data_IF_392477935092
#
_entry.id   IF_392477935092
#
_cell.length_a   1.000
_cell.length_b   1.000
_cell.length_c   1.000
_cell.angle_alpha   90.00
_cell.angle_beta   90.00
_cell.angle_gamma   90.00
#
_symmetry.space_group_name_H-M   'P 1'
#
loop_
_entity.id
_entity.type
_entity.pdbx_description
1 polymer ?
#
# COMPACT_ATOMS: atom_id res chain seq x y z
N UNK A 1 3.88 7.97 15.01
CA UNK A 1 2.55 7.92 14.27
C UNK A 1 2.85 9.51 14.11
N UNK A 2 1.38 9.90 13.55
CA UNK A 2 1.17 11.57 13.74
C UNK A 2 0.13 11.74 14.06
N UNK A 3 -0.53 11.55 15.31
CA UNK A 3 -0.99 11.89 15.82
C UNK A 3 -0.80 12.71 17.46
N UNK A 4 -1.85 14.02 16.90
CA UNK A 4 -1.28 14.64 18.36
C UNK A 4 -1.68 14.26 19.65
N UNK A 5 -0.77 14.55 20.55
CA UNK A 5 -0.63 13.95 21.91
C UNK A 5 0.33 12.37 21.97
N UNK A 6 1.16 12.11 20.90
CA UNK A 6 1.64 11.43 20.78
C UNK A 6 3.29 12.05 20.92
N UNK A 7 3.64 12.18 22.02
CA UNK A 7 4.27 13.57 22.71
C UNK A 7 6.01 12.79 21.99
N UNK A 8 6.25 11.49 22.10
CA UNK A 8 7.35 10.45 22.05
C UNK A 8 7.74 9.73 20.39
N UNK A 9 6.55 10.54 19.81
CA UNK A 9 6.47 9.75 18.08
C UNK A 9 6.27 8.38 18.30
N UNK A 10 6.17 7.84 19.14
CA UNK A 10 6.36 6.18 18.84
C UNK A 10 5.04 5.40 18.37
N UNK A 11 4.48 4.03 18.94
CA UNK A 11 3.31 3.54 18.20
C UNK A 11 2.27 3.52 18.99
N UNK A 12 2.38 4.68 20.18
CA UNK A 12 1.70 4.46 21.00
C UNK A 12 0.82 5.34 21.73
N UNK A 13 0.11 5.88 22.09
CA UNK A 13 0.04 6.71 23.00
C UNK A 13 -0.36 6.64 24.50
N UNK A 14 0.32 6.49 25.35
CA UNK A 14 0.64 6.50 26.84
C UNK A 14 0.60 6.84 27.56
N UNK A 15 1.44 6.59 29.21
CA UNK A 15 1.74 7.67 30.32
C UNK A 15 2.99 8.40 29.63
N UNK A 16 3.86 7.38 29.32
CA UNK A 16 5.11 8.40 28.35
C UNK A 16 4.65 9.55 28.11
N UNK A 17 4.10 9.65 27.10
CA UNK A 17 2.96 10.93 26.48
C UNK A 17 2.87 11.94 27.83
N UNK A 18 2.22 11.28 28.53
CA UNK A 18 1.65 12.56 29.19
C UNK A 18 2.88 12.97 30.20
N UNK A 19 4.18 11.78 30.65
CA UNK A 19 5.00 12.48 31.20
C UNK A 19 5.75 13.56 30.51
N UNK A 20 6.57 13.44 29.55
CA UNK A 20 7.26 14.30 28.49
C UNK A 20 6.32 15.84 28.33
N UNK A 21 5.06 15.69 28.04
CA UNK A 21 4.07 16.84 27.88
C UNK A 21 4.49 17.70 29.35
N UNK A 22 4.05 16.91 30.76
CA UNK A 22 4.13 17.36 32.00
C UNK A 22 5.57 17.78 32.16
N UNK A 23 7.12 17.08 31.95
CA UNK A 23 8.27 17.67 32.36
C UNK A 23 8.71 18.85 31.52
N UNK A 24 7.71 18.96 30.22
CA UNK A 24 7.27 20.38 29.31
C UNK A 24 7.14 21.49 30.25
N UNK A 25 5.92 21.30 30.86
CA UNK A 25 5.16 22.09 31.71
C UNK A 25 5.75 22.71 32.99
N UNK A 26 6.57 21.66 34.14
CA UNK A 26 7.21 21.91 34.65
C UNK A 26 8.79 22.66 34.38
N UNK A 27 9.08 23.02 33.22
CA UNK A 27 10.28 23.80 33.00
C UNK A 27 11.68 22.58 33.03
N UNK A 28 11.36 21.09 32.98
CA UNK A 28 12.37 20.28 33.25
C UNK A 28 13.00 19.76 31.77
N UNK A 29 12.27 20.20 30.43
CA UNK A 29 12.60 19.95 29.06
C UNK A 29 12.13 21.22 28.43
N UNK A 30 12.88 21.77 27.56
CA UNK A 30 13.33 23.05 26.40
C UNK A 30 11.70 22.74 25.20
N UNK A 31 11.12 24.00 25.19
CA UNK A 31 9.95 23.79 23.71
C UNK A 31 10.68 23.00 22.64
N UNK A 32 12.29 23.43 21.97
CA UNK A 32 13.00 22.94 21.16
C UNK A 32 13.02 21.71 21.27
N UNK A 33 12.70 20.83 22.81
CA UNK A 33 13.49 19.34 22.75
C UNK A 33 11.82 19.04 22.39
N UNK A 34 10.66 19.30 21.88
CA UNK A 34 9.73 18.64 21.94
C UNK A 34 9.21 18.65 20.45
N UNK A 35 8.56 17.27 20.06
CA UNK A 35 8.39 16.96 19.21
C UNK A 35 7.66 17.56 18.14
N UNK A 36 7.83 17.73 17.12
CA UNK A 36 7.61 18.81 15.86
C UNK A 36 6.80 17.74 14.67
N UNK A 37 5.32 17.94 14.03
CA UNK A 37 5.25 17.58 13.11
C UNK A 37 5.13 18.61 12.04
N UNK A 38 4.83 18.01 11.15
CA UNK A 38 4.87 19.66 9.14
C UNK A 38 3.42 18.70 8.27
N UNK A 39 2.67 19.70 8.23
CA UNK A 39 2.12 19.32 7.15
C UNK A 39 2.45 19.58 5.84
N UNK A 40 1.42 18.85 4.92
CA UNK A 40 1.67 19.31 3.56
C UNK A 40 1.78 20.48 2.79
N UNK A 41 1.42 21.54 4.04
CA UNK A 41 1.70 23.37 3.31
C UNK A 41 2.92 23.57 3.89
N UNK A 42 3.84 22.64 4.89
CA UNK A 42 4.93 23.22 5.40
C UNK A 42 4.62 24.00 6.81
N UNK A 43 3.43 23.64 7.27
CA UNK A 43 3.26 24.37 8.44
C UNK A 43 3.45 23.05 9.45
N UNK A 44 4.27 23.69 10.48
CA UNK A 44 4.83 22.80 11.59
C UNK A 44 4.21 22.99 12.62
N UNK A 45 4.14 22.08 13.81
CA UNK A 45 3.16 22.19 14.77
C UNK A 45 3.82 20.89 16.05
N UNK A 46 3.32 21.45 17.42
CA UNK A 46 4.05 21.08 18.07
C UNK A 46 3.10 19.31 18.36
N UNK A 47 3.38 18.21 18.06
CA UNK A 47 2.57 16.91 18.54
C UNK A 47 2.09 17.22 19.78
N UNK A 48 2.46 17.39 21.41
CA UNK A 48 1.84 17.93 22.49
C UNK A 48 0.93 18.63 22.55
N UNK A 49 0.61 19.88 21.66
CA UNK A 49 -0.87 20.16 21.75
C UNK A 49 -1.73 19.63 21.14
N UNK A 50 -2.44 18.20 21.53
CA UNK A 50 -2.96 16.94 21.67
C UNK A 50 -4.25 17.51 21.22
N UNK A 51 -4.96 18.51 22.18
CA UNK A 51 -6.15 19.40 21.62
C UNK A 51 -6.47 20.19 20.55
N UNK A 52 -5.22 21.02 19.92
CA UNK A 52 -4.74 21.82 18.90
C UNK A 52 -5.48 22.65 18.87
N UNK A 53 -5.45 23.73 20.14
CA UNK A 53 -5.60 24.97 20.39
C UNK A 53 -4.83 26.18 20.18
N UNK A 54 -3.63 25.39 19.86
CA UNK A 54 -2.19 26.10 19.69
C UNK A 54 -1.08 26.27 20.99
N UNK A 55 -1.82 25.98 21.79
CA UNK A 55 -0.72 26.14 22.89
C UNK A 55 -0.55 24.40 24.02
N UNK A 56 0.31 24.77 24.60
CA UNK A 56 0.96 23.51 25.27
C UNK A 56 0.81 23.33 26.74
N UNK A 57 -0.62 22.77 27.18
CA UNK A 57 -1.23 23.37 28.55
C UNK A 57 -1.22 21.79 29.46
N UNK A 58 -2.20 22.29 30.85
CA UNK A 58 -2.22 21.02 31.64
C UNK A 58 -3.11 20.50 30.57
N UNK A 59 -4.01 21.48 29.66
CA UNK A 59 -5.66 20.37 28.88
C UNK A 59 -4.79 19.77 28.30
N UNK A 60 -4.03 19.98 27.72
CA UNK A 60 -3.40 18.68 26.94
C UNK A 60 -2.87 17.11 27.61
N UNK A 61 -2.25 17.34 28.88
CA UNK A 61 -2.48 16.86 29.34
C UNK A 61 -3.60 15.85 29.62
N UNK A 62 -4.84 16.62 30.37
CA UNK A 62 -5.93 15.89 30.24
C UNK A 62 -6.36 15.26 28.95
N UNK A 63 -6.21 16.05 27.91
CA UNK A 63 -6.76 15.68 26.52
C UNK A 63 -5.99 13.87 26.29
N UNK A 64 -4.60 14.12 26.49
CA UNK A 64 -4.30 12.83 26.31
C UNK A 64 -4.67 11.85 27.08
N UNK A 65 -5.01 12.08 28.56
CA UNK A 65 -4.85 11.10 29.28
C UNK A 65 -6.43 10.37 28.53
N UNK A 66 -7.45 11.00 28.37
CA UNK A 66 -8.65 10.85 27.34
C UNK A 66 -8.66 9.73 26.46
N UNK A 67 -7.70 10.16 25.50
CA UNK A 67 -6.98 9.72 24.72
C UNK A 67 -6.68 7.72 24.62
N UNK A 68 -5.95 8.10 25.98
CA UNK A 68 -5.45 7.00 26.36
C UNK A 68 -6.64 6.22 27.06
N UNK A 69 -7.59 6.36 28.05
CA UNK A 69 -8.85 5.99 28.25
C UNK A 69 -9.93 5.84 27.21
N UNK A 70 -9.78 6.51 26.26
CA UNK A 70 -10.77 6.23 24.99
C UNK A 70 -12.13 6.90 25.03
N UNK A 71 -11.92 7.76 26.15
CA UNK A 71 -13.32 8.96 26.81
C UNK A 71 -13.56 9.92 25.78
N UNK A 72 -11.93 10.15 24.77
CA UNK A 72 -12.08 11.86 23.54
C UNK A 72 -13.02 11.25 22.67
N UNK A 73 -13.52 12.22 22.11
CA UNK A 73 -15.01 12.58 21.46
C UNK A 73 -14.11 11.90 19.70
N UNK A 74 -12.95 12.45 19.91
CA UNK A 74 -12.48 12.37 18.60
C UNK A 74 -10.74 12.51 18.52
N UNK A 75 -9.94 12.24 18.29
CA UNK A 75 -8.54 12.51 17.95
C UNK A 75 -8.13 12.92 16.38
N UNK A 76 -7.17 13.85 16.73
CA UNK A 76 -6.20 14.33 15.95
C UNK A 76 -4.95 14.03 15.02
N UNK A 77 -4.99 14.07 13.93
CA UNK A 77 -3.50 13.71 13.52
C UNK A 77 -3.58 14.00 11.80
N UNK A 78 -1.95 14.52 11.63
CA UNK A 78 -1.73 14.41 9.87
C UNK A 78 -1.73 12.84 9.37
N UNK A 79 -2.85 13.16 8.46
CA UNK A 79 -3.27 11.63 7.42
C UNK A 79 -2.33 11.69 6.75
N UNK A 80 -2.42 10.30 5.84
CA UNK A 80 -1.09 9.76 4.85
C UNK A 80 -0.61 11.31 3.52
N UNK A 81 -1.19 12.23 3.67
CA UNK A 81 -0.60 12.97 2.57
C UNK A 81 -0.54 14.31 3.72
N UNK A 82 -0.04 14.35 4.69
CA UNK A 82 -0.08 15.54 5.28
C UNK A 82 -0.71 16.62 5.90
N UNK A 83 -2.13 16.17 5.92
CA UNK A 83 -3.57 16.80 6.02
C UNK A 83 -4.36 16.49 7.17
N UNK A 84 -3.98 17.88 8.15
CA UNK A 84 -4.67 18.24 9.15
C UNK A 84 -6.30 17.34 9.58
N UNK A 85 -6.29 16.67 10.30
CA UNK A 85 -7.36 15.35 9.98
C UNK A 85 -7.74 15.29 11.14
N UNK A 86 -8.81 14.64 11.58
CA UNK A 86 -9.37 13.92 12.68
C UNK A 86 -10.40 13.13 12.56
N UNK A 87 -10.74 11.81 13.63
CA UNK A 87 -11.59 11.07 13.73
C UNK A 87 -11.99 10.69 14.77
N UNK A 88 -13.57 10.48 15.13
CA UNK A 88 -14.21 9.89 15.95
C UNK A 88 -13.93 8.49 16.59
N UNK A 89 -13.39 8.31 18.01
CA UNK A 89 -13.08 7.16 18.65
C UNK A 89 -14.37 5.68 18.45
N UNK A 90 -15.38 6.37 18.55
CA UNK A 90 -16.95 5.70 18.52
C UNK A 90 -17.40 5.19 16.98
N UNK A 91 -16.75 4.52 16.90
CA UNK A 91 -16.69 4.02 15.46
C UNK A 91 -17.60 2.67 14.85
N UNK A 92 -18.85 2.80 13.94
CA UNK A 92 -19.83 1.01 13.91
C UNK A 92 -19.81 1.27 12.28
N UNK A 93 -20.01 1.88 11.72
CA UNK A 93 -20.37 2.17 9.90
C UNK A 93 -18.88 2.63 9.67
N UNK A 94 -18.16 2.30 8.76
CA UNK A 94 -17.34 2.27 7.68
C UNK A 94 -17.49 2.52 6.33
N UNK A 95 -17.09 3.17 5.80
CA UNK A 95 -16.78 3.24 3.92
C UNK A 95 -14.98 3.20 3.95
N UNK A 96 -14.90 1.88 3.00
CA UNK A 96 -13.50 1.44 2.47
C UNK A 96 -13.29 1.43 1.09
N UNK A 97 -12.27 2.33 1.01
CA UNK A 97 -12.62 2.59 -0.99
C UNK A 97 -12.02 1.46 -1.43
N UNK A 98 -10.61 0.82 -1.18
CA UNK A 98 -9.82 0.40 -1.74
C UNK A 98 -9.34 -1.06 -0.59
N UNK A 99 -8.61 -2.09 -1.71
CA UNK A 99 -8.23 -3.18 -1.04
C UNK A 99 -7.16 -3.48 0.03
N UNK A 100 -6.87 -2.49 -0.29
CA UNK A 100 -5.40 -1.72 0.72
C UNK A 100 -6.40 -1.61 2.33
N UNK A 101 -7.42 -0.67 2.29
CA UNK A 101 -8.06 -0.05 4.00
C UNK A 101 -9.07 -1.59 3.94
N UNK A 102 -9.53 -2.22 3.30
CA UNK A 102 -10.49 -3.63 3.17
C UNK A 102 -9.35 -4.69 4.11
N UNK A 103 -7.88 -4.70 3.62
CA UNK A 103 -7.25 -5.90 3.75
C UNK A 103 -7.04 -5.26 5.73
N UNK A 104 -6.51 -4.07 5.95
CA UNK A 104 -5.93 -3.33 7.11
C UNK A 104 -7.40 -3.08 8.02
N UNK A 105 -8.11 -3.24 7.34
CA UNK A 105 -10.02 -3.38 8.43
C UNK A 105 -9.89 -4.80 9.00
N UNK A 106 -9.53 -6.18 7.85
CA UNK A 106 -9.26 -7.44 8.40
C UNK A 106 -8.26 -7.75 9.11
N UNK A 107 -7.25 -7.18 9.17
CA UNK A 107 -5.84 -7.28 10.28
C UNK A 107 -6.26 -6.92 11.46
N UNK A 108 -6.68 -5.33 11.35
CA UNK A 108 -7.50 -4.76 12.45
C UNK A 108 -8.50 -5.76 13.24
N UNK A 109 -9.52 -6.50 12.62
CA UNK A 109 -10.59 -7.34 13.13
C UNK A 109 -11.82 -6.72 13.74
N UNK A 110 -12.07 -6.08 12.25
CA UNK A 110 -12.88 -4.70 12.36
C UNK A 110 -14.05 -4.89 10.88
N UNK A 111 -13.51 -5.65 10.09
CA UNK A 111 -13.93 -6.04 8.91
C UNK A 111 -15.79 -5.82 9.00
N UNK A 112 -16.12 -6.13 9.86
CA UNK A 112 -17.65 -6.37 9.99
C UNK A 112 -18.03 -4.93 10.34
N UNK A 113 -17.55 -3.67 10.33
CA UNK A 113 -18.18 -2.51 10.80
C UNK A 113 -18.14 -1.90 8.57
N UNK A 114 -17.36 -2.88 7.79
CA UNK A 114 -17.78 -2.19 6.73
C UNK A 114 -18.75 -1.87 6.34
N UNK A 115 -19.30 -0.91 6.01
CA UNK A 115 -21.26 -0.98 5.04
C UNK A 115 -21.06 -0.51 3.89
N UNK A 116 -19.49 0.72 3.31
CA UNK A 116 -19.82 0.50 1.85
C UNK A 116 -17.96 0.45 1.09
N UNK A 117 -18.08 -0.36 -0.26
CA UNK A 117 -16.67 -0.56 -0.54
C UNK A 117 -16.36 -0.07 -1.89
N UNK A 118 -15.45 0.14 -2.33
CA UNK A 118 -15.15 0.26 -4.11
C UNK A 118 -15.36 -0.57 -4.60
N UNK A 119 -15.26 -0.17 -6.16
CA UNK A 119 -15.61 -1.09 -6.88
C UNK A 119 -14.61 -2.34 -6.64
N UNK A 120 -13.44 -2.38 -6.68
CA UNK A 120 -12.00 -3.62 -6.75
C UNK A 120 -12.06 -4.28 -5.67
N UNK A 121 -12.32 -4.05 -4.53
CA UNK A 121 -12.83 -4.60 -3.49
C UNK A 121 -13.90 -5.29 -3.33
N UNK A 122 -14.93 -4.80 -4.09
CA UNK A 122 -16.56 -5.65 -4.20
C UNK A 122 -16.72 -6.45 -5.27
N UNK A 123 -15.97 -6.63 -6.28
CA UNK A 123 -15.36 -7.53 -7.74
C UNK A 123 -14.85 -8.62 -7.15
N UNK A 124 -14.03 -8.50 -5.67
CA UNK A 124 -13.50 -9.22 -5.17
C UNK A 124 -13.40 -9.83 -3.66
N UNK A 125 -14.65 -9.66 -3.38
CA UNK A 125 -15.79 -9.46 -1.80
C UNK A 125 -15.09 -10.77 -1.49
N UNK A 126 -15.29 -11.65 -2.08
CA UNK A 126 -14.54 -13.31 -2.34
C UNK A 126 -13.48 -13.65 -1.17
N UNK A 127 -12.40 -12.12 -1.12
CA UNK A 127 -11.01 -12.42 -0.54
C UNK A 127 -11.34 -11.83 0.19
N UNK A 128 -11.28 -9.78 -0.26
CA UNK A 128 -10.85 -8.84 0.81
C UNK A 128 -12.15 -8.86 1.29
N UNK A 129 -13.11 -9.36 1.52
CA UNK A 129 -14.57 -9.35 2.59
C UNK A 129 -14.83 -11.01 3.17
N UNK A 130 -13.95 -11.65 2.42
CA UNK A 130 -14.36 -13.29 3.58
C UNK A 130 -14.13 -13.25 5.15
N UNK A 131 -13.47 -12.50 5.75
CA UNK A 131 -13.70 -12.48 7.16
C UNK A 131 -15.12 -11.96 7.50
N UNK A 132 -15.67 -11.06 6.89
CA UNK A 132 -17.11 -10.67 7.49
C UNK A 132 -18.42 -11.81 7.55
N UNK A 133 -18.94 -11.34 8.33
CA UNK A 133 -20.38 -12.30 8.46
C UNK A 133 -20.98 -12.45 7.67
N UNK A 134 -21.51 -11.11 6.86
CA UNK A 134 -22.14 -11.08 5.76
C UNK A 134 -21.75 -9.76 5.00
N UNK A 135 -21.01 -10.19 3.98
CA UNK A 135 -20.47 -9.79 2.83
C UNK A 135 -21.62 -9.12 1.90
N UNK A 136 -22.80 -9.51 1.89
CA UNK A 136 -23.89 -9.48 0.72
C UNK A 136 -24.48 -8.28 1.38
N UNK A 137 -24.94 -7.54 2.29
CA UNK A 137 -25.39 -6.47 2.48
C UNK A 137 -24.40 -5.22 2.44
N UNK A 138 -22.94 -5.24 1.98
CA UNK A 138 -21.89 -4.01 1.81
C UNK A 138 -22.56 -3.49 0.15
N UNK A 139 -22.70 -2.10 0.21
CA UNK A 139 -22.92 -1.27 -0.84
C UNK A 139 -21.65 -1.16 -1.64
N UNK A 140 -21.68 -0.62 -2.58
CA UNK A 140 -21.07 -1.32 -3.93
C UNK A 140 -20.80 0.69 -3.88
N UNK A 141 -19.93 1.29 -4.07
CA UNK A 141 -19.35 2.62 -4.19
C UNK A 141 -19.52 3.01 -6.12
N UNK A 142 -19.08 1.96 -6.66
CA UNK A 142 -19.05 1.95 -8.10
C UNK A 142 -18.20 2.51 -8.42
N UNK A 143 -18.06 4.22 -8.37
CA UNK A 143 -17.09 5.37 -8.42
C UNK A 143 -17.17 6.04 -7.53
N UNK A 144 -15.30 5.86 -6.92
CA UNK A 144 -15.15 6.36 -5.85
C UNK A 144 -14.77 7.94 -6.20
N UNK A 145 -14.59 8.13 -7.45
CA UNK A 145 -14.40 10.09 -7.58
C UNK A 145 -16.07 10.48 -7.57
N UNK A 146 -17.30 9.68 -7.88
CA UNK A 146 -17.83 10.70 -7.76
C UNK A 146 -19.62 9.20 -7.49
N UNK A 147 -19.55 9.13 -6.32
CA UNK A 147 -20.43 7.98 -5.54
C UNK A 147 -22.05 8.52 -5.67
N UNK A 148 -22.54 7.94 -5.25
CA UNK A 148 -24.24 7.97 -5.21
C UNK A 148 -24.10 8.50 -3.54
N UNK A 149 -24.11 9.79 -3.14
CA UNK A 149 -23.85 10.13 -1.95
C UNK A 149 -25.54 10.35 -1.07
N UNK A 150 -26.59 9.95 -2.02
CA UNK A 150 -27.70 9.88 -1.31
C UNK A 150 -28.02 8.40 -0.69
N UNK A 151 -27.46 7.49 -1.55
CA UNK A 151 -27.76 6.05 -0.77
C UNK A 151 -26.55 5.94 0.00
N UNK A 152 -24.95 6.54 0.31
CA UNK A 152 -24.31 6.61 1.53
C UNK A 152 -24.44 6.91 2.65
N UNK A 153 -25.85 8.32 2.40
CA UNK A 153 -26.03 9.11 3.58
C UNK A 153 -27.10 8.06 4.30
N UNK A 154 -27.71 7.29 3.77
CA UNK A 154 -28.66 6.22 4.05
C UNK A 154 -28.07 5.23 4.90
N UNK A 155 -26.56 4.80 4.85
CA UNK A 155 -25.66 3.86 5.79
C UNK A 155 -25.21 4.03 6.99
N UNK A 156 -25.53 5.76 7.50
CA UNK A 156 -25.39 6.23 8.31
C UNK A 156 -23.65 6.05 8.42
N UNK A 157 -22.31 6.16 7.67
CA UNK A 157 -21.26 6.25 8.12
C UNK A 157 -20.24 7.06 8.95
N UNK A 158 -19.71 6.78 10.14
CA UNK A 158 -18.99 7.24 11.18
C UNK A 158 -17.95 7.74 10.57
N UNK A 159 -17.39 6.96 9.49
CA UNK A 159 -15.86 7.48 8.91
C UNK A 159 -15.61 6.91 7.24
N UNK A 160 -15.04 7.60 6.76
CA UNK A 160 -14.66 7.37 5.24
C UNK A 160 -13.23 7.43 4.80
N UNK A 161 -12.77 5.91 4.95
CA UNK A 161 -11.07 5.56 4.87
C UNK A 161 -11.22 5.58 3.07
N UNK A 162 -10.59 6.91 3.04
CA UNK A 162 -10.04 6.92 0.75
C UNK A 162 -9.67 6.35 0.84
N UNK A 163 -9.04 6.02 0.11
CA UNK A 163 -8.07 5.66 -0.87
C UNK A 163 -6.72 6.88 -1.26
N UNK A 164 -7.45 7.91 -1.89
CA UNK A 164 -6.41 8.68 -2.71
C UNK A 164 -7.03 10.60 -2.03
N UNK A 165 -5.96 11.24 -1.76
CA UNK A 165 -6.42 12.80 -1.06
C UNK A 165 -7.09 13.44 -2.12
N UNK A 166 -8.31 12.89 -2.63
CA UNK A 166 -9.52 13.30 -4.01
C UNK A 166 -10.93 13.90 -3.29
N UNK A 167 -11.38 14.96 -3.77
CA UNK A 167 -12.95 15.59 -2.96
C UNK A 167 -13.61 15.04 -1.67
N UNK A 168 -12.04 15.31 -0.54
CA UNK A 168 -12.00 14.83 0.32
C UNK A 168 -13.14 15.76 1.15
N UNK A 169 -13.43 17.39 1.30
CA UNK A 169 -14.24 17.77 1.87
C UNK A 169 -15.51 18.01 1.22
N UNK A 170 -15.57 17.68 -0.12
CA UNK A 170 -17.15 16.93 -0.51
C UNK A 170 -17.86 15.42 -0.23
N UNK A 171 -16.54 14.61 -0.16
CA UNK A 171 -17.39 13.32 0.85
C UNK A 171 -17.57 13.74 2.53
N UNK A 172 -16.70 14.43 3.00
CA UNK A 172 -16.87 15.21 4.36
C UNK A 172 -18.52 15.57 4.39
N UNK A 173 -18.74 16.96 3.65
CA UNK A 173 -19.75 17.51 3.81
C UNK A 173 -21.54 16.50 3.28
N UNK A 174 -21.23 15.77 2.54
CA UNK A 174 -22.07 14.73 2.08
C UNK A 174 -22.42 13.86 2.43
N UNK A 175 -21.23 12.90 3.30
CA UNK A 175 -21.99 11.49 3.97
C UNK A 175 -22.29 11.94 5.30
N UNK A 176 -21.60 13.52 6.26
CA UNK A 176 -21.33 13.68 7.58
C UNK A 176 -20.14 12.67 8.10
N UNK A 177 -19.41 12.15 7.73
CA UNK A 177 -18.44 11.10 8.07
C UNK A 177 -17.24 11.88 8.58
N UNK A 178 -16.44 11.39 9.40
CA UNK A 178 -15.29 12.27 9.42
C UNK A 178 -14.31 10.93 8.47
N UNK A 179 -13.42 11.77 7.42
CA UNK A 179 -12.93 11.78 6.21
C UNK A 179 -11.65 11.91 6.57
N UNK A 180 -10.70 10.93 6.10
CA UNK A 180 -9.43 10.80 5.67
C UNK A 180 -8.67 9.92 4.83
N UNK A 181 -7.25 9.48 4.34
CA UNK A 181 -6.63 8.67 4.00
C UNK A 181 -5.34 8.51 4.63
N UNK A 182 -5.01 7.45 4.79
CA UNK A 182 -3.77 6.75 5.59
C UNK A 182 -2.87 6.34 4.63
N UNK A 183 -3.15 6.62 2.89
CA UNK A 183 -2.19 6.34 2.25
C UNK A 183 -1.43 4.77 2.30
N UNK A 184 -2.54 3.90 2.27
CA UNK A 184 -1.95 2.59 2.44
C UNK A 184 -1.17 1.81 1.75
N UNK A 185 -1.61 1.87 0.23
CA UNK A 185 -0.83 1.84 -0.91
C UNK A 185 0.79 2.30 -1.15
N UNK A 186 1.11 3.67 -0.33
CA UNK A 186 2.14 4.08 -0.63
C UNK A 186 3.46 3.10 0.48
N UNK A 187 4.39 2.60 -0.07
CA UNK A 187 5.48 2.24 1.00
C UNK A 187 6.63 3.00 -0.20
N UNK A 188 7.95 3.09 1.10
CA UNK A 188 9.05 3.62 0.59
C UNK A 188 9.90 2.28 0.83
N UNK A 189 10.52 1.94 -0.09
CA UNK A 189 11.41 1.03 -0.10
C UNK A 189 13.05 1.41 0.28
N UNK A 190 13.27 2.43 0.20
CA UNK A 190 13.97 2.81 0.67
C UNK A 190 14.32 3.24 2.27
N UNK A 191 13.12 3.61 2.49
CA UNK A 191 12.83 3.88 4.47
C UNK A 191 11.56 3.11 4.42
N UNK A 192 11.25 2.06 5.12
CA UNK A 192 9.89 1.60 5.09
C UNK A 192 8.96 2.81 6.55
N UNK A 193 10.06 3.18 7.38
CA UNK A 193 9.49 3.83 8.28
C UNK A 193 8.90 5.12 7.70
N UNK A 194 9.31 5.85 6.49
CA UNK A 194 8.32 6.61 6.17
C UNK A 194 6.96 6.63 5.42
N UNK A 195 7.13 5.23 4.62
CA UNK A 195 5.92 4.51 3.73
C UNK A 195 4.11 5.03 4.71
N UNK A 196 3.38 5.49 4.03
CA UNK A 196 2.22 5.68 4.26
C UNK A 196 1.19 4.56 4.43
N UNK A 197 1.99 3.29 4.29
CA UNK A 197 1.27 1.98 4.50
C UNK A 197 1.97 1.70 6.14
N UNK A 198 2.82 2.02 6.40
CA UNK A 198 3.19 1.94 7.89
C UNK A 198 2.79 3.07 9.10
N UNK A 199 3.16 4.20 8.39
CA UNK A 199 2.40 5.12 9.12
C UNK A 199 0.65 5.00 9.32
N UNK A 200 -0.02 4.77 8.21
CA UNK A 200 -1.17 4.19 7.63
C UNK A 200 -1.62 3.45 8.77
N UNK A 201 -1.23 2.41 8.78
CA UNK A 201 -0.96 1.26 9.36
C UNK A 201 -1.27 1.28 11.48
N UNK A 202 -0.45 2.15 11.39
CA UNK A 202 -0.20 2.31 13.19
C UNK A 202 -1.29 3.98 13.80
N UNK A 203 -1.91 4.15 12.65
CA UNK A 203 -2.93 5.62 12.87
C UNK A 203 -4.23 4.86 13.07
N UNK A 204 -4.73 3.83 12.09
CA UNK A 204 -5.67 2.94 11.74
C UNK A 204 -5.67 2.09 13.21
N UNK A 205 -4.64 1.34 13.45
CA UNK A 205 -4.53 0.68 15.06
C UNK A 205 -4.63 1.15 16.18
N UNK A 206 -4.48 2.75 16.36
CA UNK A 206 -4.75 3.40 17.55
C UNK A 206 -6.14 3.72 17.10
N UNK A 207 -6.84 4.22 16.25
CA UNK A 207 -8.53 4.73 15.69
C UNK A 207 -9.02 3.13 16.07
N UNK A 208 -8.69 2.33 15.49
CA UNK A 208 -9.46 1.27 15.37
C UNK A 208 -9.35 0.10 16.94
N UNK A 209 -8.53 0.79 17.64
CA UNK A 209 -7.72 -0.13 19.27
C UNK A 209 -7.46 -1.04 19.13
N UNK A 210 -6.73 -1.37 17.99
CA UNK A 210 -5.80 -3.00 18.01
C UNK A 210 -4.23 -2.42 17.45
N UNK A 211 -3.79 -1.34 18.34
CA UNK A 211 -2.58 -1.43 18.16
C UNK A 211 -1.54 -2.38 17.88
N UNK A 212 -1.47 -3.47 18.42
CA UNK A 212 -0.75 -4.33 18.51
C UNK A 212 -0.75 -5.47 17.12
N UNK A 213 -1.91 -5.34 16.23
CA UNK A 213 -1.53 -6.08 14.89
C UNK A 213 -1.05 -5.11 13.87
N UNK A 214 -1.28 -4.24 14.27
CA UNK A 214 -0.61 -3.06 13.62
C UNK A 214 0.78 -3.04 13.31
N UNK A 215 1.36 -3.38 14.78
CA UNK A 215 2.86 -3.44 14.88
C UNK A 215 3.36 -4.15 14.56
N UNK A 216 2.42 -6.09 14.40
CA UNK A 216 2.97 -7.21 14.02
C UNK A 216 3.11 -6.82 12.35
N UNK A 217 2.40 -6.37 11.51
CA UNK A 217 2.21 -5.86 10.23
C UNK A 217 3.20 -4.79 9.86
N UNK A 218 3.88 -4.02 10.74
CA UNK A 218 4.90 -2.95 10.63
C UNK A 218 6.36 -3.78 10.90
N UNK A 219 6.68 -4.81 11.55
CA UNK A 219 7.55 -5.74 12.44
C UNK A 219 7.62 -6.02 10.94
N UNK A 220 6.58 -7.08 10.44
CA UNK A 220 6.59 -8.27 9.08
C UNK A 220 7.51 -7.23 7.92
N UNK A 221 6.81 -6.05 7.37
CA UNK A 221 7.48 -5.20 6.37
C UNK A 221 8.56 -5.07 6.84
N UNK A 222 9.34 -4.40 8.10
CA UNK A 222 10.60 -3.52 8.46
C UNK A 222 11.35 -5.07 8.35
N UNK A 223 10.98 -6.32 8.84
CA UNK A 223 12.21 -7.30 9.04
C UNK A 223 12.29 -7.82 7.62
N UNK A 224 11.31 -7.93 6.89
CA UNK A 224 11.63 -8.62 5.63
C UNK A 224 12.64 -7.49 4.79
N UNK A 225 11.91 -6.00 4.44
CA UNK A 225 12.98 -5.10 4.56
C UNK A 225 14.08 -5.56 4.49
N UNK A 226 14.58 -5.69 5.83
CA UNK A 226 16.45 -5.66 6.67
C UNK A 226 16.46 -6.53 5.74
N UNK A 227 16.03 -7.83 5.58
CA UNK A 227 17.06 -9.15 4.93
C UNK A 227 16.84 -8.63 3.21
N UNK A 228 16.02 -8.13 2.83
CA UNK A 228 16.40 -8.18 1.35
C UNK A 228 17.57 -6.63 1.28
N UNK A 229 17.55 -6.06 2.24
CA UNK A 229 18.52 -4.60 2.11
C UNK A 229 19.96 -5.49 2.22
N UNK A 230 19.88 -6.64 3.80
CA UNK A 230 21.04 -7.06 3.97
C UNK A 230 22.07 -7.99 2.67
N UNK A 231 20.93 -8.81 2.08
CA UNK A 231 20.97 -9.91 1.07
C UNK A 231 21.84 -8.96 -0.47
N UNK A 232 21.25 -7.82 -0.74
CA UNK A 232 21.88 -6.57 -1.71
C UNK A 232 22.72 -6.10 -1.83
N UNK A 233 23.49 -6.14 0.01
CA UNK A 233 24.60 -5.52 -0.11
C UNK A 233 25.91 -6.36 -0.30
N UNK A 234 25.41 -7.71 -0.39
CA UNK A 234 26.39 -8.83 -0.73
C UNK A 234 26.46 -8.67 -2.19
N UNK A 235 26.03 -7.83 -3.63
CA UNK A 235 26.19 -7.78 -4.81
C UNK A 235 27.10 -6.72 -5.06
N UNK A 236 27.39 -6.92 -5.92
CA UNK A 236 28.98 -6.07 -6.91
C UNK A 236 27.99 -5.43 -7.32
N UNK A 237 28.11 -4.06 -8.05
CA UNK A 237 27.10 -3.40 -9.19
C UNK A 237 27.41 -4.13 -10.41
N UNK A 238 28.50 -4.72 -10.56
CA UNK A 238 28.79 -4.82 -12.30
C UNK A 238 28.30 -6.59 -12.11
N UNK A 239 27.52 -6.95 -11.00
CA UNK A 239 27.07 -8.45 -10.98
C UNK A 239 25.16 -7.64 -10.78
N UNK A 240 25.09 -7.04 -10.97
CA UNK A 240 23.15 -6.29 -10.82
C UNK A 240 22.87 -6.59 -12.61
N UNK A 241 21.98 -7.78 -12.64
CA UNK A 241 21.39 -7.74 -14.20
C UNK A 241 20.72 -7.23 -14.10
N UNK A 242 20.56 -6.62 -15.40
CA UNK A 242 19.42 -5.54 -16.32
C UNK A 242 18.36 -5.63 -16.31
N UNK A 243 17.56 -5.15 -15.69
CA UNK A 243 16.14 -5.36 -16.06
C UNK A 243 15.11 -4.16 -16.41
N UNK A 244 14.18 -4.51 -17.83
CA UNK A 244 13.32 -3.77 -17.84
C UNK A 244 11.52 -4.09 -17.21
N UNK A 245 11.46 -3.35 -16.61
CA UNK A 245 9.94 -3.21 -15.79
C UNK A 245 8.98 -2.43 -16.34
N UNK A 246 7.75 -2.88 -16.59
CA UNK A 246 6.55 -2.26 -17.49
C UNK A 246 5.37 -2.83 -17.45
N UNK A 247 4.29 -2.04 -17.25
CA UNK A 247 3.34 -2.14 -17.31
C UNK A 247 2.31 -2.75 -18.90
N UNK A 248 2.09 -4.16 -18.90
CA UNK A 248 0.86 -4.29 -20.42
C UNK A 248 0.14 -3.93 -20.46
N UNK A 249 -0.76 -3.83 -19.34
CA UNK A 249 -2.03 -2.87 -19.73
C UNK A 249 -1.89 -1.89 -20.30
N UNK A 250 -0.74 -1.30 -19.90
CA UNK A 250 -1.22 -0.09 -21.27
C UNK A 250 -0.22 -0.05 -21.84
N UNK A 251 0.83 -0.82 -22.31
CA UNK A 251 0.82 -1.06 -23.82
C UNK A 251 -0.16 -1.55 -24.23
N UNK A 252 -1.26 -2.19 -24.16
CA UNK A 252 -2.13 -3.03 -24.58
C UNK A 252 -3.07 -1.66 -25.11
N UNK A 253 -3.41 -0.70 -24.95
CA UNK A 253 -3.98 0.72 -25.08
C UNK A 253 -3.19 1.58 -26.37
N UNK A 254 -1.76 1.22 -26.39
CA UNK A 254 -0.87 2.13 -27.30
C UNK A 254 -0.39 1.55 -28.48
N UNK A 255 -0.85 0.40 -28.58
CA UNK A 255 0.24 -0.73 -29.75
C UNK A 255 -0.23 0.04 -31.24
N UNK A 256 -1.13 0.54 -31.23
CA UNK A 256 -1.63 1.86 -33.11
C UNK A 256 -0.36 2.46 -32.62
N UNK A 257 0.24 2.78 -31.23
CA UNK A 257 1.49 4.29 -31.60
C UNK A 257 2.67 3.30 -31.44
N UNK A 258 3.03 2.44 -31.11
CA UNK A 258 4.12 1.85 -30.85
C UNK A 258 4.93 2.28 -29.58
N UNK A 259 4.04 2.75 -28.60
CA UNK A 259 4.76 2.85 -27.67
C UNK A 259 4.57 2.20 -26.41
N UNK A 260 4.97 2.04 -25.37
CA UNK A 260 4.99 1.17 -23.80
C UNK A 260 5.18 2.50 -22.81
N UNK A 261 4.23 2.26 -22.17
CA UNK A 261 3.90 2.90 -20.80
C UNK A 261 4.91 2.12 -20.04
N UNK A 262 5.78 2.75 -19.72
CA UNK A 262 7.03 2.92 -18.39
C UNK A 262 6.84 3.15 -17.12
N UNK A 263 7.40 2.74 -16.05
CA UNK A 263 7.31 3.24 -14.75
C UNK A 263 8.27 4.00 -14.34
N UNK A 264 8.08 4.89 -13.81
CA UNK A 264 9.23 5.82 -12.80
C UNK A 264 9.78 5.50 -11.95
N UNK A 265 11.02 6.06 -11.24
CA UNK A 265 11.63 6.04 -9.75
C UNK A 265 11.07 6.04 -8.70
N UNK A 266 9.05 6.73 -8.95
CA UNK A 266 8.40 6.38 -7.99
C UNK A 266 7.60 5.25 -8.08
N UNK A 267 7.70 4.45 -8.51
CA UNK A 267 7.25 2.88 -9.17
C UNK A 267 7.20 2.08 -8.31
N UNK A 268 6.21 1.24 -7.25
CA UNK A 268 6.44 0.33 -6.60
C UNK A 268 7.48 -0.88 -7.04
N UNK A 269 7.30 -0.84 -8.46
CA UNK A 269 8.23 -1.88 -9.10
C UNK A 269 9.43 -1.20 -9.68
N UNK A 270 9.93 -0.11 -9.76
CA UNK A 270 11.23 0.21 -9.50
C UNK A 270 11.84 0.45 -8.18
N UNK A 271 11.26 0.03 -6.89
CA UNK A 271 11.49 0.77 -5.72
C UNK A 271 12.00 -1.24 -5.36
N UNK A 272 11.08 -1.96 -5.49
CA UNK A 272 10.96 -3.09 -5.52
C UNK A 272 12.58 -4.15 -5.73
N UNK A 273 12.54 -3.83 -7.24
CA UNK A 273 13.46 -4.28 -7.75
C UNK A 273 15.18 -3.34 -7.49
N UNK A 274 14.81 -2.63 -7.03
CA UNK A 274 16.41 -1.74 -6.55
C UNK A 274 16.66 -2.01 -5.03
N UNK A 275 15.43 -2.75 -4.31
CA UNK A 275 15.65 -3.27 -2.77
C UNK A 275 16.71 -5.00 -2.74
N UNK A 276 16.21 -5.52 -4.26
CA UNK A 276 16.88 -6.88 -3.98
C UNK A 276 17.91 -6.77 -4.96
N UNK A 277 18.58 -5.29 -5.44
CA UNK A 277 20.13 -5.64 -5.98
C UNK A 277 19.60 -5.66 -7.95
N UNK A 278 18.49 -5.58 -8.57
CA UNK A 278 18.23 -5.33 -9.84
C UNK A 278 18.87 -4.23 -10.48
N UNK A 279 19.70 -3.95 -11.57
CA UNK A 279 19.59 -2.35 -12.24
C UNK A 279 18.26 -2.04 -13.27
N UNK A 280 17.73 -1.19 -12.71
CA UNK A 280 16.77 -0.68 -13.93
C UNK A 280 17.12 -0.22 -14.81
N UNK A 281 16.46 -0.23 -16.02
CA UNK A 281 16.64 0.05 -17.44
C UNK A 281 16.39 1.83 -17.79
N UNK A 282 15.21 1.54 -16.78
CA UNK A 282 14.95 3.23 -16.86
C UNK A 282 15.59 4.09 -16.33
N UNK A 283 17.14 3.81 -15.34
CA UNK A 283 17.64 4.60 -15.10
C UNK A 283 18.99 5.23 -16.53
N UNK A 284 18.60 3.99 -17.38
CA UNK A 284 20.11 4.48 -18.47
C UNK A 284 18.84 5.16 -19.47
N UNK A 285 17.80 5.39 -19.90
CA UNK A 285 16.68 5.62 -21.03
C UNK A 285 15.82 6.67 -20.12
N UNK A 286 15.64 6.83 -19.06
CA UNK A 286 14.59 8.09 -18.89
C UNK A 286 15.05 8.24 -17.69
N UNK A 287 16.00 8.46 -16.88
CA UNK A 287 16.52 8.84 -15.71
C UNK A 287 15.56 10.10 -14.72
N UNK A 288 15.10 10.73 -15.12
CA UNK A 288 14.39 12.22 -14.45
C UNK A 288 12.89 11.88 -14.45
N UNK A 289 12.67 10.49 -14.98
CA UNK A 289 11.03 10.22 -15.06
C UNK A 289 10.88 9.66 -13.93
N UNK A 290 9.77 10.08 -13.10
CA UNK A 290 9.35 10.05 -11.31
C UNK A 290 8.15 9.25 -11.73
N UNK A 291 6.93 9.39 -12.25
CA UNK A 291 6.05 8.98 -11.74
C UNK A 291 5.77 7.62 -12.85
N UNK A 292 5.28 7.86 -14.27
CA UNK A 292 4.95 6.74 -15.47
C UNK A 292 5.29 8.29 -16.54
N UNK A 293 5.77 7.17 -17.76
CA UNK A 293 5.76 7.83 -19.16
C UNK A 293 5.96 7.12 -20.06
N UNK A 294 5.14 7.21 -21.44
CA UNK A 294 5.73 7.11 -22.97
C UNK A 294 6.98 6.91 -23.48
N UNK A 295 7.53 5.83 -24.18
CA UNK A 295 8.63 5.91 -24.68
C UNK A 295 8.49 4.99 -26.44
N UNK A 296 8.86 5.70 -26.96
CA UNK A 296 8.70 4.55 -28.48
C UNK A 296 9.16 3.39 -28.55
N UNK A 297 8.67 2.16 -29.16
CA UNK A 297 9.30 0.91 -28.76
C UNK A 297 11.19 0.86 -29.28
N UNK A 298 10.88 2.15 -30.73
CA UNK A 298 12.11 2.08 -30.90
C UNK A 298 13.46 2.32 -30.14
N UNK A 299 12.87 3.18 -29.23
CA UNK A 299 14.09 3.40 -27.31
C UNK A 299 14.44 1.97 -27.32
N UNK A 300 13.76 1.01 -27.12
CA UNK A 300 13.95 -0.52 -26.54
C UNK A 300 15.06 -1.20 -27.34
N UNK A 301 15.13 -1.12 -28.36
CA UNK A 301 16.06 -1.80 -29.63
C UNK A 301 17.47 -0.95 -29.05
N UNK A 302 17.64 -0.41 -28.78
CA UNK A 302 19.06 0.49 -28.58
C UNK A 302 19.53 -0.26 -26.99
N UNK A 303 18.35 -0.90 -25.95
CA UNK A 303 18.49 -0.87 -25.10
C UNK A 303 18.33 -2.41 -24.80
N UNK A 304 19.60 -3.19 -24.23
CA UNK A 304 19.99 -4.84 -23.34
C UNK A 304 19.16 -4.82 -22.45
N UNK A 305 18.52 -6.18 -22.25
CA UNK A 305 18.15 -5.85 -20.41
C UNK A 305 18.01 -7.60 -20.45
N UNK A 306 18.78 -8.11 -19.18
CA UNK A 306 18.83 -8.96 -19.24
C UNK A 306 17.06 -10.34 -18.80
N UNK A 307 16.62 -9.06 -18.31
CA UNK A 307 15.59 -9.45 -18.00
C UNK A 307 14.32 -8.67 -18.07
N UNK A 308 13.47 -9.30 -18.64
CA UNK A 308 11.84 -8.23 -18.81
C UNK A 308 10.73 -8.31 -17.86
N UNK A 309 10.26 -7.67 -16.94
CA UNK A 309 9.60 -8.42 -16.11
C UNK A 309 8.23 -7.69 -16.64
N UNK A 310 7.27 -8.64 -16.81
CA UNK A 310 5.71 -8.03 -17.15
C UNK A 310 5.10 -7.48 -16.00
N UNK A 311 4.16 -6.61 -15.33
CA UNK A 311 3.46 -6.42 -14.58
C UNK A 311 1.52 -6.14 -15.09
N UNK A 312 1.41 -7.56 -14.83
CA UNK A 312 -0.19 -7.98 -15.48
C UNK A 312 -1.13 -8.80 -14.69
N UNK A 313 -2.09 -8.30 -14.73
CA UNK A 313 -3.30 -8.58 -13.80
C UNK A 313 -4.68 -9.00 -14.75
N UNK A 314 -4.98 -10.13 -14.70
CA UNK A 314 -6.81 -10.07 -15.16
C UNK A 314 -7.92 -9.14 -14.40
N UNK A 315 -8.36 -7.99 -14.44
CA UNK A 315 -9.29 -7.22 -13.81
C UNK A 315 -9.98 -7.42 -14.45
N UNK A 316 -11.29 -7.98 -13.54
CA UNK A 316 -12.66 -8.54 -13.30
C UNK A 316 -13.30 -6.94 -13.10
N UNK A 317 -13.22 -6.21 -13.88
CA UNK A 317 -13.68 -4.70 -13.37
C UNK A 317 -14.46 -3.77 -14.86
N UNK A 318 -15.23 -3.18 -14.96
CA UNK A 318 -16.03 -2.23 -16.15
C UNK A 318 -16.63 -3.45 -17.81
N UNK A 319 -16.54 -4.53 -17.69
CA UNK A 319 -16.76 -5.32 -18.59
C UNK A 319 -15.87 -5.10 -20.12
N UNK A 320 -15.03 -4.19 -20.04
CA UNK A 320 -13.76 -4.76 -20.49
C UNK A 320 -12.89 -5.49 -20.04
N UNK A 321 -13.16 -6.60 -21.24
CA UNK A 321 -11.67 -7.35 -21.16
C UNK A 321 -10.70 -7.26 -21.87
N UNK A 322 -9.50 -6.65 -21.45
CA UNK A 322 -8.22 -6.64 -22.01
C UNK A 322 -7.84 -7.52 -22.19
N UNK A 323 -7.96 -8.37 -23.66
CA UNK A 323 -7.60 -9.26 -24.60
C UNK A 323 -6.10 -9.54 -23.81
N UNK A 324 -5.82 -10.64 -23.65
CA UNK A 324 -4.04 -11.01 -23.63
C UNK A 324 -3.38 -11.15 -22.44
N UNK A 325 -4.52 -10.57 -21.58
CA UNK A 325 -3.83 -10.43 -19.62
C UNK A 325 -4.07 -12.10 -18.74
N UNK A 326 -3.16 -12.61 -18.80
CA UNK A 326 -3.47 -13.95 -18.10
C UNK A 326 -4.11 -14.22 -16.79
N UNK A 327 -5.34 -14.64 -16.11
CA UNK A 327 -5.67 -15.04 -15.08
C UNK A 327 -4.46 -15.39 -14.17
N UNK A 328 -4.50 -14.31 -13.11
CA UNK A 328 -3.65 -14.46 -11.74
C UNK A 328 -3.97 -13.94 -10.88
N UNK A 329 -3.47 -14.50 -9.57
CA UNK A 329 -4.06 -13.94 -8.41
C UNK A 329 -4.99 -14.52 -7.20
N UNK A 330 -5.50 -13.66 -5.96
CA UNK A 330 -5.97 -14.77 -5.31
C UNK A 330 -7.89 -16.04 -5.78
N UNK A 331 -8.06 -15.35 -6.55
CA UNK A 331 -9.29 -15.91 -7.37
C UNK A 331 -8.94 -16.77 -7.99
N UNK A 332 -7.91 -17.23 -8.21
CA UNK A 332 -7.59 -17.98 -9.54
C UNK A 332 -6.67 -19.02 -8.89
N UNK A 333 -7.35 -20.59 -9.31
CA UNK A 333 -6.55 -21.48 -9.13
C UNK A 333 -5.88 -22.45 -10.16
N UNK A 334 -5.59 -21.88 -11.17
CA UNK A 334 -5.36 -22.48 -12.54
C UNK A 334 -4.33 -21.38 -13.06
N UNK A 335 -3.33 -22.23 -13.26
CA UNK A 335 -2.01 -21.37 -13.60
C UNK A 335 -2.06 -21.15 -15.72
N UNK A 336 -2.84 -22.29 -16.13
CA UNK A 336 -2.93 -22.94 -17.69
C UNK A 336 -2.47 -21.15 -18.55
N UNK A 337 -3.71 -20.10 -18.27
CA UNK A 337 -3.39 -18.62 -18.59
C UNK A 337 -2.22 -18.05 -18.48
N UNK A 338 -1.64 -18.24 -17.38
CA UNK A 338 -0.17 -17.65 -16.91
C UNK A 338 0.97 -18.65 -17.91
N UNK A 339 1.26 -19.64 -18.10
CA UNK A 339 1.90 -20.59 -18.55
C UNK A 339 1.89 -20.23 -19.79
N UNK A 340 0.76 -20.31 -20.50
CA UNK A 340 0.43 -19.57 -22.24
C UNK A 340 0.92 -18.39 -22.00
N UNK A 341 0.95 -17.35 -21.44
CA UNK A 341 1.10 -16.66 -21.82
C UNK A 341 2.66 -16.28 -21.92
N UNK A 342 3.09 -16.42 -20.76
CA UNK A 342 4.54 -16.67 -20.57
C UNK A 342 5.31 -17.41 -22.19
N UNK A 343 4.79 -18.17 -22.22
CA UNK A 343 5.23 -19.02 -23.25
C UNK A 343 4.92 -18.37 -24.53
N UNK A 344 3.92 -17.75 -24.71
CA UNK A 344 3.13 -16.71 -25.74
C UNK A 344 4.04 -15.37 -26.21
N UNK A 345 5.06 -15.13 -24.89
CA UNK A 345 5.46 -13.60 -24.78
C UNK A 345 6.28 -13.58 -26.39
N UNK A 346 6.57 -14.28 -26.88
CA UNK A 346 7.28 -14.15 -28.62
C UNK A 346 6.36 -13.80 -29.33
N UNK A 347 5.34 -13.68 -29.29
CA UNK A 347 4.20 -13.47 -30.21
C UNK A 347 4.29 -11.62 -30.74
N UNK A 348 4.60 -10.39 -29.94
CA UNK A 348 4.62 -9.28 -30.05
C UNK A 348 5.46 -8.88 -30.60
N UNK A 349 5.51 -7.81 -31.18
CA UNK A 349 6.31 -7.03 -31.78
C UNK A 349 7.30 -6.96 -31.36
N UNK A 350 6.82 -5.84 -29.79
CA UNK A 350 8.09 -5.45 -28.62
C UNK A 350 9.10 -6.57 -28.32
N UNK A 351 8.41 -7.65 -27.92
CA UNK A 351 9.33 -8.97 -27.99
C UNK A 351 10.23 -9.47 -28.96
N UNK A 352 9.77 -9.85 -30.36
CA UNK A 352 10.64 -9.80 -31.47
C UNK A 352 12.11 -9.10 -31.20
N UNK A 353 12.07 -7.88 -30.44
CA UNK A 353 13.42 -7.35 -30.19
C UNK A 353 14.13 -7.47 -29.11
N UNK A 354 13.56 -8.52 -28.01
CA UNK A 354 14.12 -8.71 -26.86
C UNK A 354 14.29 -10.44 -26.90
N UNK A 355 14.35 -11.28 -28.10
CA UNK A 355 14.74 -12.64 -27.98
C UNK A 355 15.57 -13.34 -27.15
N UNK A 356 16.55 -12.46 -26.91
CA UNK A 356 17.52 -13.26 -25.56
C UNK A 356 17.28 -12.45 -24.47
N UNK A 357 16.45 -12.46 -24.27
CA UNK A 357 15.56 -11.49 -22.58
C UNK A 357 15.41 -12.70 -22.30
N UNK A 358 15.19 -12.96 -20.80
CA UNK A 358 14.45 -13.59 -20.10
C UNK A 358 13.24 -12.93 -19.46
N UNK A 359 12.30 -13.39 -19.95
CA UNK A 359 10.67 -12.48 -20.03
C UNK A 359 10.05 -13.59 -18.52
N UNK A 360 9.51 -12.54 -17.51
CA UNK A 360 9.10 -13.14 -16.28
C UNK A 360 7.57 -12.17 -15.92
N UNK A 361 6.56 -12.68 -15.70
CA UNK A 361 5.16 -11.77 -15.60
C UNK A 361 5.40 -12.02 -13.65
N UNK A 362 4.72 -10.59 -13.57
CA UNK A 362 4.62 -10.23 -12.29
C UNK A 362 3.21 -9.95 -11.62
N UNK A 363 2.97 -10.20 -10.48
CA UNK A 363 1.33 -9.96 -10.51
C UNK A 363 1.13 -8.81 -9.62
N UNK A 364 0.04 -8.23 -10.25
CA UNK A 364 -0.50 -6.91 -9.50
C UNK A 364 -1.30 -6.68 -8.24
N UNK A 365 -2.08 -7.96 -8.10
CA UNK A 365 -2.62 -8.30 -6.89
C UNK A 365 -1.72 -8.31 -6.07
N UNK A 366 -0.54 -8.45 -5.75
CA UNK A 366 0.39 -8.23 -5.03
C UNK A 366 1.18 -6.61 -4.34
N UNK A 367 0.21 -6.03 -4.65
CA UNK A 367 0.63 -4.53 -4.44
C UNK A 367 -0.82 -3.90 -4.14
N UNK A 368 -1.70 -4.18 -4.08
CA UNK A 368 -2.84 -4.03 -3.29
C UNK A 368 -2.96 -2.98 -2.19
N UNK A 369 -2.14 -3.88 -1.12
CA UNK A 369 -1.56 -2.94 0.04
C UNK A 369 -0.49 -2.31 -0.21
N UNK A 370 0.28 -1.50 0.05
CA UNK A 370 1.79 -0.95 0.23
C UNK A 370 2.72 -2.30 0.70
N UNK A 371 2.57 -3.43 1.93
CA UNK A 371 2.91 -4.14 2.06
C UNK A 371 3.09 -5.14 1.16
N UNK A 372 2.30 -5.21 -0.24
CA UNK A 372 2.31 -5.94 -1.44
C UNK A 372 4.06 -5.37 -2.22
N UNK A 373 4.50 -5.06 -1.87
CA UNK A 373 5.88 -4.46 -2.43
C UNK A 373 7.19 -5.29 -1.81
N UNK A 374 6.73 -5.72 -0.68
CA UNK A 374 7.72 -6.51 0.17
C UNK A 374 7.38 -7.76 -0.49
N UNK A 375 6.56 -8.79 -1.70
CA UNK A 375 6.14 -9.56 -1.83
C UNK A 375 6.80 -9.39 -2.97
N UNK A 376 6.80 -8.24 -4.38
CA UNK A 376 6.42 -8.03 -5.26
C UNK A 376 8.61 -8.35 -4.87
N UNK A 377 9.18 -7.40 -4.12
CA UNK A 377 10.41 -7.47 -4.02
C UNK A 377 10.89 -9.28 -3.83
N UNK A 378 10.33 -9.53 -3.03
CA UNK A 378 10.67 -10.85 -3.09
C UNK A 378 10.48 -12.05 -4.30
N UNK A 379 9.75 -11.85 -4.87
CA UNK A 379 9.25 -12.47 -6.44
C UNK A 379 10.30 -11.79 -7.53
N UNK A 380 10.28 -10.67 -7.40
CA UNK A 380 11.59 -9.84 -8.49
C UNK A 380 13.16 -11.15 -7.64
N UNK A 381 13.14 -10.44 -6.48
CA UNK A 381 14.58 -11.10 -5.69
C UNK A 381 14.76 -12.66 -6.26
N UNK A 382 13.23 -13.45 -6.55
CA UNK A 382 13.71 -14.98 -6.47
C UNK A 382 14.14 -15.62 -7.94
N UNK A 383 13.61 -14.36 -9.20
CA UNK A 383 13.61 -14.33 -10.70
C UNK A 383 15.11 -13.89 -10.66
N UNK A 384 15.90 -12.96 -10.06
CA UNK A 384 17.38 -12.44 -9.86
C UNK A 384 18.77 -13.40 -9.79
N UNK A 385 17.85 -13.89 -8.40
CA UNK A 385 18.68 -14.14 -7.64
C UNK A 385 18.33 -15.62 -6.34
N UNK A 386 17.98 -16.62 -7.07
CA UNK A 386 16.99 -17.56 -6.85
C UNK A 386 17.77 -18.48 -5.46
N UNK A 387 19.39 -18.10 -5.38
CA UNK A 387 20.33 -18.93 -3.82
C UNK A 387 19.35 -17.94 -2.58
N UNK A 388 19.52 -16.57 -3.18
CA UNK A 388 19.13 -15.33 -1.89
C UNK A 388 17.68 -16.03 -1.63
N UNK A 389 17.10 -16.10 -2.51
CA UNK A 389 15.48 -16.07 -2.21
C UNK A 389 14.85 -17.51 -2.90
N UNK A 390 14.43 -18.00 -1.38
CA UNK A 390 14.57 -19.56 -2.75
C UNK A 390 13.25 -19.57 -2.71
N UNK A 391 12.29 -20.76 -3.53
CA UNK A 391 10.53 -20.38 -3.66
C UNK A 391 10.10 -21.03 -2.70
N UNK A 392 10.84 -21.48 -1.71
CA UNK A 392 10.10 -21.62 -0.99
C UNK A 392 10.22 -20.81 0.33
N UNK A 393 10.98 -19.63 0.19
CA UNK A 393 10.84 -18.67 0.72
C UNK A 393 10.07 -17.82 0.07
N UNK A 394 9.76 -17.51 -0.64
CA UNK A 394 8.53 -16.93 -1.41
C UNK A 394 7.17 -17.12 -1.10
N UNK A 395 6.81 -18.73 -1.02
CA UNK A 395 6.18 -18.61 -0.79
C UNK A 395 5.64 -19.01 1.17
N UNK A 396 6.27 -19.21 1.37
CA UNK A 396 6.27 -18.60 3.05
C UNK A 396 6.09 -17.34 3.51
N UNK A 397 6.33 -16.43 2.60
CA UNK A 397 6.28 -14.89 2.65
C UNK A 397 4.84 -14.66 2.56
N UNK A 398 4.33 -15.22 1.50
CA UNK A 398 3.07 -14.67 0.94
C UNK A 398 2.04 -15.37 2.29
N UNK A 399 2.18 -16.38 2.72
CA UNK A 399 1.65 -17.43 3.92
C UNK A 399 1.17 -16.78 4.79
N UNK A 400 2.60 -15.77 5.51
CA UNK A 400 3.18 -14.78 6.12
C UNK A 400 2.30 -13.79 6.19
N UNK A 401 2.00 -13.27 4.85
CA UNK A 401 1.30 -12.17 4.42
C UNK A 401 -0.67 -12.24 4.92
N UNK A 402 -0.85 -13.54 4.09
CA UNK A 402 -2.13 -13.39 4.51
C UNK A 402 -2.70 -13.67 5.81
N UNK A 403 -1.85 -14.41 6.44
CA UNK A 403 -2.11 -14.53 8.02
C UNK A 403 -1.91 -13.71 8.56
N UNK A 404 -1.14 -12.67 8.58
CA UNK A 404 -1.18 -11.63 9.17
C UNK A 404 -2.42 -10.44 9.06
N UNK A 405 -2.75 -10.99 7.63
CA UNK A 405 -4.67 -9.50 6.86
C UNK A 405 -5.80 -10.59 7.83
N UNK A 406 -5.12 -11.61 8.56
CA UNK A 406 -6.14 -12.26 9.27
C UNK A 406 -7.29 -13.47 8.53
N UNK A 407 -7.05 -13.81 7.27
CA UNK A 407 -7.62 -14.11 6.11
C UNK A 407 -7.63 -15.85 6.24
N UNK A 408 -8.38 -16.52 6.10
CA UNK A 408 -8.90 -18.02 6.26
C UNK A 408 -8.30 -18.42 4.83
N UNK A 409 -7.08 -18.41 4.31
CA UNK A 409 -6.64 -18.35 2.88
C UNK A 409 -5.27 -19.32 3.02
N UNK A 410 -5.62 -20.15 2.11
CA UNK A 410 -4.42 -21.48 1.82
C UNK A 410 -3.57 -20.90 0.90
N UNK A 411 -2.35 -19.93 0.70
CA UNK A 411 -1.62 -19.85 -1.05
C UNK A 411 -0.84 -20.78 -0.93
N UNK A 412 -0.63 -22.11 -0.75
CA UNK A 412 -0.14 -23.20 -0.91
C UNK A 412 -1.15 -24.09 -1.88
N UNK A 413 -2.66 -23.99 -1.76
CA UNK A 413 -3.62 -24.41 -2.49
C UNK A 413 -4.13 -23.61 -3.13
N UNK A 414 -4.30 -22.74 -2.88
CA UNK A 414 -5.51 -21.28 -3.88
C UNK A 414 -4.22 -19.96 -4.16
N UNK A 415 -4.87 -19.67 -5.64
CA UNK A 415 -3.91 -18.69 -5.78
C UNK A 415 -2.56 -19.09 -7.20
N UNK A 416 -2.63 -17.91 -8.27
CA UNK A 416 -2.07 -17.98 -8.92
C UNK A 416 -1.11 -16.54 -9.25
N UNK A 417 -0.05 -16.62 -8.42
CA UNK A 417 0.70 -15.03 -8.25
C UNK A 417 2.37 -15.04 -9.20
N UNK A 418 2.66 -16.34 -9.32
CA UNK A 418 3.84 -16.72 -10.17
C UNK A 418 3.51 -17.97 -10.87
N UNK A 419 4.85 -18.16 -12.12
CA UNK A 419 5.32 -18.88 -12.77
C UNK A 419 6.73 -18.94 -13.24
N UNK A 420 7.78 -19.71 -12.65
CA UNK A 420 8.49 -19.67 -12.77
C UNK A 420 9.11 -21.16 -14.02
N UNK A 421 9.76 -20.88 -15.05
CA UNK A 421 10.43 -21.90 -16.04
C UNK A 421 11.36 -22.65 -15.47
N UNK A 422 11.13 -24.25 -14.81
CA UNK A 422 12.16 -24.82 -14.73
C UNK A 422 13.12 -25.24 -15.65
#
# INVERSE_FOLDING_TARGET
MDIFGNADGNSRIDKEDVRIIQDYLDGKIELSDMLVTTDANGKSYYVADANRDGKITSEDVDFVNSLIDRTADKVHFLDGYGIMSSCRLNIDNVISEYTSECEMLSLLGVQDKIVSVGNAPYQMKNYFLMNMNDSSSVYNLNNMHSPDYEALAVLEPDVWIAHLNMNMDVKKEKSQADVFSPNLTNIDLINPYNSGCVKGALLLGYIFNNTAAAERYVNWIVDNWNLMTDNTKTISEADKPSVLYFWYGGYLHDTANKVLTINGTSSIGYQALNLVGGHAVIDDIAPSLIDSGKIGIESLVEVRADYLLVHTVKYQGDGKELAYIPAQGYLVDNNSELVAFQEGLANNVLFDYMEDTNKYITCNELWHGGSGGILLAAQIGHILYPDLYSEGYLNGLLQEYVDIMGYDYDSSKHGVFWYFYE
#
